data_IF_674328655082
#
_entry.id   IF_674328655082
#
_cell.length_a   1.000
_cell.length_b   1.000
_cell.length_c   1.000
_cell.angle_alpha   90.00
_cell.angle_beta   90.00
_cell.angle_gamma   90.00
#
_symmetry.space_group_name_H-M   'P 1'
#
loop_
_entity.id
_entity.type
_entity.pdbx_description
1 polymer ?
#
# COMPACT_ATOMS: atom_id res chain seq x y z
N UNK A 1 14.86 -0.23 23.67
CA UNK A 1 14.50 -1.81 23.26
C UNK A 1 14.04 -1.46 22.13
N UNK A 2 14.56 -1.80 20.90
CA UNK A 2 14.08 -1.84 19.75
C UNK A 2 13.36 -3.06 19.25
N UNK A 3 11.93 -2.49 18.90
CA UNK A 3 10.72 -3.33 18.84
C UNK A 3 10.99 -4.11 17.66
N UNK A 4 11.13 -5.18 17.63
CA UNK A 4 11.77 -6.03 16.51
C UNK A 4 9.99 -6.28 15.66
N UNK A 5 10.06 -5.09 14.97
CA UNK A 5 9.12 -5.42 14.14
C UNK A 5 8.84 -6.50 12.75
N UNK A 6 8.52 -7.70 13.03
CA UNK A 6 8.31 -8.63 12.27
C UNK A 6 7.72 -8.33 10.72
N UNK A 7 8.72 -9.00 9.90
CA UNK A 7 7.74 -9.10 8.70
C UNK A 7 7.22 -9.66 8.13
N UNK A 8 5.89 -8.60 7.57
CA UNK A 8 4.64 -9.32 7.26
C UNK A 8 4.19 -9.46 5.51
N UNK A 9 3.41 -10.91 5.38
CA UNK A 9 3.02 -11.07 3.92
C UNK A 9 2.10 -10.19 3.91
N UNK A 10 2.02 -9.26 2.58
CA UNK A 10 0.82 -8.52 2.18
C UNK A 10 -0.07 -8.96 1.18
N UNK A 11 -1.19 -8.96 0.70
CA UNK A 11 -1.82 -9.12 -0.38
C UNK A 11 -3.11 -7.96 -0.71
N UNK A 12 -2.88 -6.93 -1.26
CA UNK A 12 -3.22 -5.35 -1.50
C UNK A 12 -4.27 -5.60 -2.93
N UNK A 13 -5.67 -5.04 -2.94
CA UNK A 13 -6.08 -4.82 -4.16
C UNK A 13 -6.49 -3.48 -4.02
N UNK A 14 -6.05 -2.81 -5.05
CA UNK A 14 -6.87 -1.72 -5.54
C UNK A 14 -7.81 -1.26 -6.21
N UNK A 15 -8.75 -0.27 -6.40
CA UNK A 15 -9.97 -0.16 -7.52
C UNK A 15 -11.37 0.02 -6.58
N UNK A 16 -12.38 1.04 -7.71
CA UNK A 16 -13.29 1.62 -6.84
C UNK A 16 -14.31 0.44 -7.21
N UNK A 17 -14.29 -0.68 -7.96
CA UNK A 17 -15.28 -1.29 -7.43
C UNK A 17 -14.91 -3.12 -6.30
N UNK A 18 -15.01 -2.45 -5.20
CA UNK A 18 -14.18 -3.66 -4.25
C UNK A 18 -15.55 -4.00 -3.26
N UNK A 19 -16.91 -3.49 -3.54
CA UNK A 19 -17.64 -3.95 -2.96
C UNK A 19 -18.24 -4.98 -2.36
N UNK A 20 -17.91 -6.41 -3.47
CA UNK A 20 -18.13 -7.53 -3.10
C UNK A 20 -17.04 -7.79 -2.11
N UNK A 21 -15.92 -7.40 -1.80
CA UNK A 21 -15.19 -8.08 -0.85
C UNK A 21 -15.69 -7.51 0.39
N UNK A 22 -15.81 -6.58 0.58
CA UNK A 22 -15.82 -5.10 1.31
C UNK A 22 -17.48 -5.83 1.97
N UNK A 23 -18.27 -6.43 1.71
CA UNK A 23 -19.83 -7.42 2.36
C UNK A 23 -19.01 -8.21 2.77
N UNK A 24 -18.55 -9.57 2.36
CA UNK A 24 -17.56 -10.39 2.87
C UNK A 24 -16.64 -10.20 4.06
N UNK A 25 -16.12 -9.04 4.10
CA UNK A 25 -15.42 -8.52 5.39
C UNK A 25 -15.98 -8.00 6.43
N UNK A 26 -16.71 -7.23 5.83
CA UNK A 26 -17.75 -6.85 7.40
C UNK A 26 -18.87 -7.93 7.74
N UNK A 27 -19.12 -9.04 6.95
CA UNK A 27 -19.85 -10.84 7.18
C UNK A 27 -19.24 -11.25 8.42
N UNK A 28 -17.64 -11.30 8.16
CA UNK A 28 -16.81 -12.24 8.62
C UNK A 28 -16.27 -11.64 10.28
N UNK A 29 -16.29 -10.14 10.46
CA UNK A 29 -15.27 -9.83 11.16
C UNK A 29 -16.43 -8.03 11.67
N UNK A 30 -16.72 -7.87 13.04
CA UNK A 30 -16.86 -6.53 13.08
C UNK A 30 -15.80 -5.41 12.85
N UNK A 31 -15.97 -4.13 12.36
CA UNK A 31 -14.68 -3.62 12.29
C UNK A 31 -14.92 -2.72 14.17
N UNK A 32 -13.25 -3.11 13.94
CA UNK A 32 -12.29 -2.73 15.55
C UNK A 32 -11.91 -1.46 15.32
N UNK A 33 -11.67 -0.82 14.62
CA UNK A 33 -10.62 0.52 14.08
C UNK A 33 -11.14 1.76 13.09
N UNK A 34 -11.31 2.53 13.28
CA UNK A 34 -11.19 3.36 11.98
C UNK A 34 -10.44 4.86 12.02
N UNK A 35 -8.82 4.66 11.98
CA UNK A 35 -8.27 5.73 11.21
C UNK A 35 -7.65 6.70 10.15
N UNK A 36 -7.39 7.54 10.34
CA UNK A 36 -7.54 8.67 9.24
C UNK A 36 -5.80 9.44 9.69
N UNK A 37 -5.31 9.35 8.29
CA UNK A 37 -3.76 10.06 8.33
C UNK A 37 -3.38 10.17 6.62
N UNK A 38 -2.50 11.07 6.76
CA UNK A 38 -1.68 11.99 6.04
C UNK A 38 -0.10 11.38 5.63
N UNK A 39 0.04 11.23 4.83
CA UNK A 39 1.63 10.58 3.95
C UNK A 39 1.85 11.20 2.73
N UNK A 40 3.30 11.94 2.78
CA UNK A 40 3.46 12.07 1.23
C UNK A 40 4.72 10.45 1.00
N UNK A 41 4.19 10.12 -0.14
CA UNK A 41 5.63 8.72 -0.70
C UNK A 41 6.42 9.86 -1.35
N UNK A 42 7.71 9.33 -1.37
CA UNK A 42 8.72 9.28 -2.02
C UNK A 42 8.70 7.74 -3.18
N UNK A 43 9.00 8.79 -4.63
CA UNK A 43 9.16 7.50 -5.84
C UNK A 43 9.74 8.11 -5.93
N UNK A 44 10.74 7.45 -7.44
CA UNK A 44 11.04 7.23 -8.76
C UNK A 44 10.73 6.18 -9.65
N UNK A 45 10.66 6.81 -10.81
CA UNK A 45 10.23 5.62 -12.01
C UNK A 45 11.17 4.39 -12.09
N UNK A 46 11.95 4.67 -11.54
CA UNK A 46 12.52 2.93 -11.52
C UNK A 46 12.24 1.60 -10.40
N UNK A 47 12.37 0.66 -11.24
CA UNK A 47 11.67 -0.68 -9.86
C UNK A 47 12.43 -0.74 -8.55
N UNK A 48 12.08 -0.13 -7.74
CA UNK A 48 13.00 -0.11 -6.02
C UNK A 48 12.22 -1.05 -5.22
N UNK A 49 13.10 -2.15 -4.73
CA UNK A 49 12.31 -2.47 -3.18
C UNK A 49 11.96 -1.83 -2.31
N UNK A 50 11.74 -0.61 -2.58
CA UNK A 50 11.34 -0.01 -1.03
C UNK A 50 10.08 0.78 -1.15
N UNK A 51 9.54 1.04 -0.13
CA UNK A 51 8.35 2.10 -0.10
C UNK A 51 8.92 2.84 1.27
N UNK A 52 9.35 4.39 0.36
CA UNK A 52 9.53 5.57 1.13
C UNK A 52 8.41 6.00 1.72
N UNK A 53 8.06 6.85 2.67
CA UNK A 53 7.16 7.60 3.18
C UNK A 53 7.12 8.25 4.08
N UNK A 54 6.83 9.65 4.55
CA UNK A 54 6.95 9.99 5.63
C UNK A 54 5.31 11.06 6.17
N UNK A 55 5.67 10.69 7.88
CA UNK A 55 4.17 10.71 8.26
C UNK A 55 4.49 11.68 9.18
N UNK A 56 3.22 12.63 9.89
CA UNK A 56 3.49 12.60 11.30
C UNK A 56 4.71 13.07 11.75
N UNK A 57 5.62 13.67 11.28
CA UNK A 57 7.19 14.02 11.13
C UNK A 57 8.35 12.79 11.52
N UNK A 58 7.73 11.75 10.45
CA UNK A 58 8.62 10.54 10.71
C UNK A 58 8.52 9.98 9.10
N UNK A 59 9.73 9.50 9.13
CA UNK A 59 10.01 8.92 7.88
C UNK A 59 10.01 7.38 7.93
N UNK A 60 9.41 6.70 7.21
CA UNK A 60 9.10 5.06 7.52
C UNK A 60 9.68 4.29 5.88
N UNK A 61 10.49 3.47 5.90
CA UNK A 61 11.36 2.62 5.22
C UNK A 61 10.52 1.28 5.31
N UNK A 62 10.04 0.47 4.43
CA UNK A 62 9.54 -0.66 4.23
C UNK A 62 10.81 -1.15 3.36
N UNK A 63 11.17 -2.43 3.04
CA UNK A 63 11.90 -3.54 1.76
C UNK A 63 11.04 -4.10 1.81
N UNK A 64 10.82 -4.42 0.49
CA UNK A 64 9.98 -6.05 -0.03
C UNK A 64 11.13 -6.77 0.11
N UNK A 65 11.40 -7.85 0.75
CA UNK A 65 11.66 -8.95 1.17
C UNK A 65 12.38 -10.07 -0.09
N UNK A 66 10.74 -10.42 -0.33
CA UNK A 66 10.40 -11.34 -1.59
C UNK A 66 9.00 -11.47 -1.40
N UNK A 67 8.86 -12.06 -2.84
CA UNK A 67 7.52 -12.55 -3.41
C UNK A 67 7.56 -14.08 -2.80
N UNK A 68 6.39 -14.64 -2.73
CA UNK A 68 5.97 -15.60 -1.96
C UNK A 68 4.81 -16.08 -2.40
N UNK A 69 3.98 -16.99 -3.16
CA UNK A 69 2.87 -17.77 -3.29
C UNK A 69 2.14 -16.22 -4.07
N UNK A 70 2.22 -15.72 -4.68
CA UNK A 70 1.31 -14.38 -5.08
C UNK A 70 0.91 -13.29 -3.36
N UNK A 71 1.83 -12.98 -3.15
CA UNK A 71 1.99 -12.61 -1.54
C UNK A 71 3.66 -11.74 -1.49
N UNK A 72 3.23 -10.40 -0.60
CA UNK A 72 4.66 -9.31 -0.69
C UNK A 72 4.84 -9.29 1.07
N UNK A 73 6.58 -10.09 0.76
CA UNK A 73 6.69 -9.94 2.34
C UNK A 73 7.66 -8.74 2.32
N UNK A 74 6.93 -7.37 3.15
CA UNK A 74 7.34 -6.49 3.82
C UNK A 74 8.14 -6.47 4.93
N UNK A 75 9.83 -5.81 5.24
CA UNK A 75 10.27 -5.62 6.46
C UNK A 75 10.35 -4.16 6.49
N UNK A 76 9.52 -3.34 7.80
CA UNK A 76 9.73 -2.17 7.48
C UNK A 76 10.91 -2.18 8.44
N UNK A 77 11.84 -1.87 7.76
CA UNK A 77 13.54 -1.85 7.46
C UNK A 77 14.10 -0.50 8.27
N UNK A 78 13.33 0.90 8.15
CA UNK A 78 13.74 1.89 8.97
C UNK A 78 12.54 2.53 9.22
N UNK A 79 12.46 3.17 10.51
CA UNK A 79 11.19 4.20 11.14
C UNK A 79 12.39 5.15 11.85
N UNK A 80 12.11 6.31 11.83
CA UNK A 80 12.89 7.59 12.36
C UNK A 80 12.29 8.79 12.41
N UNK A 81 12.50 9.82 13.10
CA UNK A 81 12.39 11.10 12.93
C UNK A 81 13.02 11.88 11.95
N UNK A 82 12.15 12.32 10.93
CA UNK A 82 12.62 13.46 9.93
C UNK A 82 12.37 14.93 10.47
N UNK A 83 14.41 14.77 10.20
CA UNK A 83 14.87 16.12 11.01
C UNK A 83 14.81 17.30 10.06
N UNK A 84 14.16 17.46 8.82
CA UNK A 84 13.77 18.42 7.64
C UNK A 84 12.27 18.64 7.73
N UNK A 85 11.89 20.41 7.75
CA UNK A 85 10.71 20.67 7.57
C UNK A 85 10.54 20.47 6.54
N UNK A 86 9.23 19.32 6.13
CA UNK A 86 9.12 18.88 5.02
C UNK A 86 8.81 19.18 3.58
N UNK A 87 7.66 20.85 3.58
CA UNK A 87 7.53 21.89 3.15
C UNK A 87 8.77 22.32 2.07
N UNK A 88 10.30 22.38 3.47
CA UNK A 88 11.54 22.62 2.11
C UNK A 88 12.01 21.53 2.02
N UNK A 89 12.06 20.28 2.35
CA UNK A 89 12.79 19.42 1.69
C UNK A 89 12.21 18.92 0.64
N UNK A 90 10.84 18.84 -0.08
CA UNK A 90 10.28 18.93 -1.08
C UNK A 90 10.37 20.16 -1.79
N UNK A 91 10.76 21.14 -1.64
CA UNK A 91 10.93 22.44 -2.33
C UNK A 91 12.36 22.44 -2.85
N UNK A 92 13.47 22.32 -1.92
CA UNK A 92 14.71 21.99 -2.27
C UNK A 92 15.28 21.62 -2.84
N UNK A 93 14.97 19.80 -2.37
CA UNK A 93 15.40 18.85 -2.61
C UNK A 93 14.75 17.41 -4.00
N UNK A 94 13.40 17.64 -3.84
CA UNK A 94 12.28 16.60 -4.46
C UNK A 94 12.37 17.23 -5.92
N UNK A 95 11.61 18.62 -5.70
CA UNK A 95 11.21 19.53 -7.10
C UNK A 95 12.10 19.78 -8.08
N UNK A 96 13.64 19.64 -7.68
CA UNK A 96 14.62 20.58 -8.26
C UNK A 96 15.24 18.34 -9.36
N UNK A 97 15.39 17.79 -8.75
CA UNK A 97 15.36 16.51 -9.28
C UNK A 97 14.42 15.74 -10.03
N UNK A 98 14.49 15.81 -11.32
CA UNK A 98 13.63 15.42 -12.07
C UNK A 98 13.44 13.45 -12.36
N UNK A 99 14.21 13.06 -11.46
CA UNK A 99 13.88 11.45 -11.29
C UNK A 99 13.13 11.47 -9.82
N UNK A 100 12.82 12.33 -8.74
CA UNK A 100 11.93 12.16 -8.33
C UNK A 100 10.59 12.56 -8.31
N UNK A 101 9.62 11.73 -7.44
CA UNK A 101 7.86 12.14 -7.39
C UNK A 101 7.52 11.98 -6.17
N UNK A 102 6.25 13.02 -5.87
CA UNK A 102 6.10 13.05 -4.50
C UNK A 102 4.23 12.39 -4.89
N UNK A 103 4.30 11.92 -3.97
CA UNK A 103 2.39 11.36 -3.66
C UNK A 103 2.08 11.90 -2.56
N UNK A 104 0.96 12.55 -2.57
CA UNK A 104 0.05 13.08 -1.31
C UNK A 104 -1.04 11.98 -1.27
N UNK A 105 -0.89 11.29 -0.12
CA UNK A 105 -2.13 10.53 0.05
C UNK A 105 -2.67 10.43 1.60
N UNK A 106 -3.86 10.68 1.26
CA UNK A 106 -4.57 10.86 2.55
C UNK A 106 -5.83 9.57 2.83
N UNK A 107 -5.97 9.06 3.74
CA UNK A 107 -6.56 7.30 3.97
C UNK A 107 -7.11 7.76 5.25
N UNK A 108 -8.31 6.90 5.29
CA UNK A 108 -9.18 6.61 6.24
C UNK A 108 -9.35 5.28 6.07
N UNK A 109 -9.12 4.32 6.78
CA UNK A 109 -8.35 2.94 7.40
C UNK A 109 -9.64 2.25 8.40
N UNK A 110 -10.58 1.79 7.96
CA UNK A 110 -11.47 0.34 8.91
C UNK A 110 -10.49 -0.89 8.73
N UNK A 111 -9.97 -1.13 10.12
CA UNK A 111 -9.15 -2.25 10.52
C UNK A 111 -10.40 -3.58 10.87
N UNK A 112 -10.45 -4.86 10.40
CA UNK A 112 -10.92 -5.92 10.91
C UNK A 112 -9.80 -7.14 10.94
N UNK A 113 -10.68 -8.38 11.34
CA UNK A 113 -9.69 -9.73 11.61
C UNK A 113 -10.36 -10.87 10.97
N UNK A 114 -9.68 -11.02 9.51
CA UNK A 114 -10.30 -12.32 8.97
C UNK A 114 -9.27 -13.21 9.10
N UNK A 115 -9.30 -14.42 9.15
CA UNK A 115 -8.52 -15.44 9.25
C UNK A 115 -7.35 -15.37 10.24
N UNK A 116 -7.25 -14.83 11.35
CA UNK A 116 -6.18 -14.40 11.95
C UNK A 116 -5.20 -13.27 11.56
N UNK A 117 -5.34 -13.14 10.57
CA UNK A 117 -4.91 -11.66 8.97
C UNK A 117 -5.63 -10.44 10.09
N UNK A 118 -4.55 -9.34 9.60
CA UNK A 118 -5.42 -7.77 10.02
C UNK A 118 -6.15 -7.43 8.99
N UNK A 119 -7.28 -7.36 7.91
CA UNK A 119 -7.75 -7.14 7.05
C UNK A 119 -8.55 -5.52 7.59
N UNK A 120 -7.77 -4.67 6.37
CA UNK A 120 -8.22 -3.48 6.05
C UNK A 120 -8.93 -3.10 4.96
N UNK A 121 -9.99 -1.60 5.39
CA UNK A 121 -10.53 -1.14 3.93
C UNK A 121 -10.04 -0.11 4.15
N UNK A 122 -9.60 0.34 3.16
CA UNK A 122 -9.11 2.05 3.24
C UNK A 122 -10.05 2.81 1.77
N UNK A 123 -10.44 4.25 1.79
CA UNK A 123 -10.65 4.88 1.19
C UNK A 123 -9.79 5.92 1.16
N UNK A 124 -8.92 5.93 0.01
CA UNK A 124 -7.47 7.22 -0.05
C UNK A 124 -7.48 7.90 -1.15
N UNK A 125 -7.14 9.24 -0.98
CA UNK A 125 -6.77 10.58 -2.07
C UNK A 125 -5.93 10.23 -2.39
N UNK A 126 -5.41 10.23 -3.64
CA UNK A 126 -3.91 10.66 -4.44
C UNK A 126 -3.37 11.42 -5.10
N UNK A 127 -3.01 12.62 -4.54
CA UNK A 127 -3.26 13.91 -5.41
C UNK A 127 -4.08 14.33 -5.79
N UNK A 128 -5.55 14.07 -4.79
CA UNK A 128 -6.55 14.51 -5.18
C UNK A 128 -7.53 13.43 -5.80
N UNK A 129 -7.27 12.05 -6.52
CA UNK A 129 -7.60 11.05 -7.38
C UNK A 129 -8.21 10.04 -6.16
N UNK A 130 -9.45 9.68 -6.12
CA UNK A 130 -9.94 8.79 -5.12
C UNK A 130 -10.14 7.43 -5.76
N UNK A 131 -9.39 6.58 -4.69
CA UNK A 131 -9.59 5.56 -4.50
C UNK A 131 -9.27 4.66 -3.43
N UNK A 132 -10.68 2.93 -3.63
CA UNK A 132 -10.02 2.35 -2.35
C UNK A 132 -8.91 1.33 -2.61
N UNK A 133 -8.50 0.75 -1.13
CA UNK A 133 -7.91 -0.47 -1.39
C UNK A 133 -8.58 -1.24 -0.55
N UNK A 134 -8.16 -2.58 -0.37
CA UNK A 134 -7.89 -3.72 0.67
C UNK A 134 -6.86 -4.63 0.52
N UNK A 135 -6.46 -4.82 2.03
CA UNK A 135 -5.21 -5.10 2.31
C UNK A 135 -5.77 -6.41 3.06
N UNK A 136 -4.85 -7.66 2.88
CA UNK A 136 -4.40 -8.59 3.81
C UNK A 136 -3.12 -8.98 4.51
N UNK A 137 -3.06 -8.86 5.70
CA UNK A 137 -1.66 -8.89 6.19
C UNK A 137 -1.66 -10.06 7.45
N UNK A 138 -0.38 -10.45 7.41
CA UNK A 138 -0.25 -11.64 8.56
C UNK A 138 1.26 -11.82 8.41
N UNK A 139 1.93 -12.24 9.56
CA UNK A 139 3.62 -12.69 9.73
C UNK A 139 3.33 -13.96 8.86
N UNK A 140 2.06 -15.16 9.09
CA UNK A 140 2.26 -16.47 8.02
C UNK A 140 1.17 -16.24 6.93
N UNK A 141 2.46 -16.75 5.62
CA UNK A 141 1.35 -16.76 4.46
C UNK A 141 0.44 -17.48 4.44
N UNK A 142 0.05 -18.51 5.23
CA UNK A 142 -1.07 -19.87 5.45
C UNK A 142 -2.29 -18.76 5.36
N UNK A 143 -1.91 -17.93 6.87
CA UNK A 143 -3.23 -17.50 7.02
C UNK A 143 -3.61 -16.44 6.13
N UNK A 144 -3.15 -15.53 5.24
CA UNK A 144 -3.23 -14.41 4.07
C UNK A 144 -4.09 -15.21 2.74
N UNK A 145 -3.38 -16.69 3.06
CA UNK A 145 -4.42 -17.70 1.53
C UNK A 145 -5.27 -17.91 2.31
N UNK A 146 -5.45 -17.99 2.91
CA UNK A 146 -6.71 -18.64 3.98
C UNK A 146 -7.83 -17.77 3.47
N UNK A 147 -7.79 -16.41 4.40
CA UNK A 147 -8.13 -15.25 4.68
C UNK A 147 -8.75 -14.74 2.70
N UNK A 148 -7.97 -14.43 1.68
CA UNK A 148 -7.80 -14.78 0.36
C UNK A 148 -9.43 -15.90 -0.08
N UNK A 149 -9.22 -17.13 0.60
CA UNK A 149 -9.95 -18.17 -0.07
C UNK A 149 -11.36 -17.61 0.31
N UNK A 150 -11.55 -16.94 1.51
CA UNK A 150 -12.84 -16.81 2.54
C UNK A 150 -13.46 -15.41 1.97
N UNK A 151 -12.58 -14.58 1.10
CA UNK A 151 -13.38 -13.68 0.38
C UNK A 151 -13.16 -14.09 -0.91
N UNK A 152 -12.93 -15.05 -1.33
CA UNK A 152 -13.31 -14.96 -2.62
C UNK A 152 -12.45 -14.52 -3.73
N UNK A 153 -11.23 -14.31 -3.25
CA UNK A 153 -9.84 -13.58 -4.30
C UNK A 153 -9.74 -14.82 -4.95
N UNK A 154 -9.80 -14.58 -6.10
CA UNK A 154 -9.22 -15.35 -7.21
C UNK A 154 -7.97 -15.02 -7.89
N UNK A 155 -7.41 -15.85 -8.13
CA UNK A 155 -5.92 -15.28 -9.14
C UNK A 155 -5.94 -15.01 -9.86
N UNK A 156 -7.04 -13.60 -10.55
CA UNK A 156 -7.06 -13.10 -11.92
C UNK A 156 -6.88 -11.78 -11.01
N UNK A 157 -6.73 -11.49 -9.87
CA UNK A 157 -6.55 -10.39 -8.78
C UNK A 157 -5.57 -10.22 -8.81
N UNK A 158 -5.00 -9.12 -9.03
CA UNK A 158 -3.63 -9.05 -9.10
C UNK A 158 -2.99 -8.30 -7.18
N UNK A 159 -1.97 -8.76 -6.82
CA UNK A 159 -1.06 -8.12 -5.88
C UNK A 159 -0.66 -6.48 -5.76
N UNK A 160 -1.04 -5.40 -5.32
CA UNK A 160 -0.61 -4.01 -5.75
C UNK A 160 -0.63 -3.67 -4.54
N UNK A 161 0.94 -2.99 -4.05
CA UNK A 161 1.80 -2.66 -2.96
C UNK A 161 1.45 -0.38 -3.18
N UNK A 162 1.39 -0.07 -2.35
CA UNK A 162 1.29 1.44 -2.08
C UNK A 162 2.40 2.20 -3.23
N UNK A 163 3.38 1.51 -3.40
CA UNK A 163 4.47 2.36 -4.52
C UNK A 163 3.94 1.45 -6.00
N UNK A 164 3.59 0.52 -6.34
CA UNK A 164 3.20 0.32 -7.48
C UNK A 164 2.10 0.94 -7.93
N UNK A 165 0.92 0.94 -7.05
CA UNK A 165 -0.44 1.84 -7.08
C UNK A 165 -0.17 3.39 -7.54
N UNK A 166 0.59 4.25 -6.64
CA UNK A 166 0.75 5.61 -6.74
C UNK A 166 1.65 5.53 -8.44
N UNK A 167 2.30 5.00 -8.38
CA UNK A 167 3.57 5.04 -9.71
C UNK A 167 2.29 4.93 -10.88
N UNK A 168 1.51 3.61 -11.06
CA UNK A 168 0.48 3.38 -12.07
C UNK A 168 -0.37 5.58 -12.38
N UNK A 169 -1.39 5.99 -11.07
CA UNK A 169 -2.00 6.52 -10.97
C UNK A 169 -0.96 8.13 -10.97
N UNK A 170 0.04 8.03 -11.34
CA UNK A 170 1.41 9.40 -11.85
C UNK A 170 1.64 9.17 -13.18
N UNK A 171 1.18 7.81 -13.78
CA UNK A 171 2.38 7.86 -14.92
C UNK A 171 4.01 7.24 -15.05
N UNK A 172 4.43 6.87 -14.05
CA UNK A 172 5.76 6.73 -13.49
C UNK A 172 5.81 5.65 -14.01
N UNK A 173 5.32 4.38 -14.55
CA UNK A 173 5.12 3.07 -14.72
C UNK A 173 4.54 2.61 -15.75
N UNK A 174 5.07 1.63 -16.68
CA UNK A 174 4.17 0.91 -17.53
C UNK A 174 2.87 0.41 -16.86
N UNK A 175 2.37 0.30 -17.98
CA UNK A 175 0.44 -0.69 -17.22
C UNK A 175 1.04 -1.86 -17.89
N UNK A 176 0.63 -3.05 -17.15
CA UNK A 176 0.30 -4.35 -17.62
C UNK A 176 -0.06 -3.90 -19.22
N UNK A 177 0.28 -4.88 -19.68
CA UNK A 177 0.04 -4.98 -21.54
C UNK A 177 -1.02 -5.59 -22.03
N UNK A 178 -2.32 -6.54 -21.09
CA UNK A 178 -3.24 -6.99 -20.94
C UNK A 178 -4.00 -6.01 -20.67
N UNK A 179 -3.66 -4.68 -20.10
CA UNK A 179 -4.51 -3.52 -20.14
C UNK A 179 -4.55 -2.35 -21.54
N UNK A 180 -3.62 -2.83 -22.15
CA UNK A 180 -2.89 -1.88 -23.47
C UNK A 180 -4.40 -2.24 -24.41
N UNK A 181 -5.43 -1.18 -24.62
CA UNK A 181 -6.82 -1.49 -25.13
C UNK A 181 -6.86 -0.75 -26.65
N UNK A 182 -5.35 0.41 -26.88
CA UNK A 182 -5.09 1.20 -27.71
C UNK A 182 -4.21 0.66 -28.20
N UNK A 183 -4.19 0.32 -29.64
CA UNK A 183 -3.66 0.09 -30.95
C UNK A 183 -3.44 1.93 -31.35
N UNK A 184 -2.93 2.51 -31.23
CA UNK A 184 -2.60 4.04 -32.31
C UNK A 184 -2.00 3.90 -33.49
#
# INVERSE_FOLDING_TARGET
MVVSVIPRYEFRIFGNDLAKYESKIKKLSSKEMTRQMDSVYLLTPWKRKNNVKIREGVMDIKVLEQDHLDLQQWNPFLVGEFPLDLKQFINEVVTVDPDLAIAYVWKTRHAYTVANCITEIAEIKVNGAAIKTICIESENPKNVIEAKKLLTIDGKVENVSYPLALKRIMGLTALPESWNSIEF
#
